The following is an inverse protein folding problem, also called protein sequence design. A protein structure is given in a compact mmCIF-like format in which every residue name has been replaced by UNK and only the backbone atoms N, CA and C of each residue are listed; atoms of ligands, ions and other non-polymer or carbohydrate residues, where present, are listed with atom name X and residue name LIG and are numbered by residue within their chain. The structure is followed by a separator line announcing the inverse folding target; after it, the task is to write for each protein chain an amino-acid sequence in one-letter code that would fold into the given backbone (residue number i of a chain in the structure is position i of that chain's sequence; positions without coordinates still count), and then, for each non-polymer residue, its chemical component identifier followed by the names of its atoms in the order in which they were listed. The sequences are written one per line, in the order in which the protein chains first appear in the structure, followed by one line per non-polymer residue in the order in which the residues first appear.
data_IF_679003475314
#
_entry.id   IF_679003475314
#
_cell.length_a   1.000
_cell.length_b   1.000
_cell.length_c   1.000
_cell.angle_alpha   90.00
_cell.angle_beta   90.00
_cell.angle_gamma   90.00
#
_symmetry.space_group_name_H-M   'P 1'
#
loop_
_entity.id
_entity.type
_entity.pdbx_description
1 polymer ?
#
# COMPACT_ATOMS: atom_id res chain seq x y z
N UNK A 1 -43.35 -30.53 27.77
CA UNK A 1 -43.16 -29.71 29.05
C UNK A 1 -41.63 -29.44 28.54
N UNK A 2 -41.89 -28.13 27.91
CA UNK A 2 -40.35 -27.28 27.47
C UNK A 2 -40.28 -26.14 26.75
N UNK A 3 -41.50 -25.69 26.48
CA UNK A 3 -41.43 -24.38 25.93
C UNK A 3 -41.91 -22.93 26.96
N UNK A 4 -41.52 -21.98 27.06
CA UNK A 4 -41.64 -20.55 27.72
C UNK A 4 -40.19 -20.37 28.61
N UNK A 5 -39.11 -19.98 27.66
CA UNK A 5 -38.06 -19.03 28.66
C UNK A 5 -37.42 -18.70 27.36
N UNK A 6 -38.55 -17.98 26.57
CA UNK A 6 -37.89 -16.55 25.28
C UNK A 6 -37.98 -15.37 25.83
N UNK A 7 -37.36 -14.40 26.35
CA UNK A 7 -36.98 -13.12 25.95
C UNK A 7 -38.53 -12.19 26.43
N UNK A 8 -37.59 -11.38 27.34
CA UNK A 8 -38.19 -9.76 27.58
C UNK A 8 -37.61 -9.11 26.95
N UNK A 9 -37.16 -8.96 25.77
CA UNK A 9 -36.26 -7.56 25.26
C UNK A 9 -36.88 -6.90 24.38
N UNK A 10 -37.99 -7.59 23.52
CA UNK A 10 -39.09 -6.87 22.53
C UNK A 10 -40.16 -5.89 23.08
N UNK A 11 -40.31 -5.47 24.07
CA UNK A 11 -41.48 -4.59 24.43
C UNK A 11 -41.09 -2.64 24.85
N UNK A 12 -40.13 -2.56 24.19
CA UNK A 12 -39.43 -1.33 24.68
C UNK A 12 -39.65 -0.26 23.96
N UNK A 13 -39.73 -1.04 22.72
CA UNK A 13 -39.54 -0.19 20.81
C UNK A 13 -40.84 0.22 20.30
N UNK A 14 -41.85 0.19 20.91
CA UNK A 14 -43.02 0.83 20.29
C UNK A 14 -43.70 1.81 21.16
N UNK A 15 -43.49 3.17 21.01
CA UNK A 15 -43.81 4.07 20.87
C UNK A 15 -43.08 5.51 21.70
N UNK A 16 -42.28 5.93 20.48
CA UNK A 16 -41.91 7.42 21.03
C UNK A 16 -42.39 8.22 19.57
N UNK A 17 -43.56 8.83 19.37
CA UNK A 17 -43.54 9.60 17.82
C UNK A 17 -42.59 10.89 18.20
N UNK A 18 -41.54 10.26 17.38
CA UNK A 18 -41.12 11.66 16.82
C UNK A 18 -41.64 12.56 16.26
N UNK A 19 -42.07 13.45 17.16
CA UNK A 19 -42.65 15.16 16.37
C UNK A 19 -41.46 15.82 15.69
N UNK A 20 -40.84 15.67 14.55
CA UNK A 20 -40.31 16.41 13.47
C UNK A 20 -41.09 17.38 13.48
N UNK A 21 -40.53 18.58 14.18
CA UNK A 21 -40.31 19.79 13.29
C UNK A 21 -39.41 20.49 12.24
N UNK A 22 -40.45 20.52 11.07
CA UNK A 22 -40.14 20.73 9.84
C UNK A 22 -38.82 22.10 10.03
N UNK A 23 -37.55 21.32 10.11
CA UNK A 23 -37.02 22.66 10.15
C UNK A 23 -36.61 22.75 8.79
N UNK A 24 -36.17 23.53 8.25
CA UNK A 24 -35.87 23.76 6.88
C UNK A 24 -34.48 23.03 6.43
N UNK A 25 -34.15 21.75 5.94
CA UNK A 25 -33.16 21.19 5.62
C UNK A 25 -32.20 21.39 4.32
N UNK A 26 -31.72 22.84 4.39
CA UNK A 26 -31.48 23.12 2.91
C UNK A 26 -30.28 23.94 3.23
N UNK A 27 -29.68 23.80 4.52
CA UNK A 27 -27.88 24.29 4.83
C UNK A 27 -27.35 23.85 5.85
N UNK A 28 -26.12 23.02 5.45
CA UNK A 28 -25.22 22.51 6.46
C UNK A 28 -25.81 21.17 7.33
N UNK A 29 -25.83 20.16 6.91
CA UNK A 29 -25.46 19.17 7.50
C UNK A 29 -23.98 18.51 8.28
N UNK A 30 -24.32 18.77 9.28
CA UNK A 30 -23.36 17.74 10.26
C UNK A 30 -23.58 17.53 11.53
N UNK A 31 -24.71 16.69 11.54
CA UNK A 31 -24.76 16.42 13.61
C UNK A 31 -24.74 15.26 13.95
N UNK A 32 -24.04 15.45 14.90
CA UNK A 32 -23.49 14.22 16.11
C UNK A 32 -24.05 14.11 17.24
N UNK A 33 -24.70 13.21 18.08
CA UNK A 33 -26.11 13.04 18.54
C UNK A 33 -25.08 12.48 19.50
N UNK A 34 -24.47 13.09 20.84
CA UNK A 34 -24.62 12.82 21.90
C UNK A 34 -25.91 12.57 23.41
N UNK A 35 -25.85 11.55 24.49
CA UNK A 35 -26.62 11.22 25.80
C UNK A 35 -25.78 11.95 26.33
N UNK A 36 -26.71 12.94 27.01
CA UNK A 36 -26.42 13.14 28.82
C UNK A 36 -27.86 13.74 29.28
N UNK A 37 -28.09 12.73 30.47
CA UNK A 37 -28.70 13.25 31.30
C UNK A 37 -30.07 13.22 30.32
N UNK A 38 -30.68 12.48 29.66
CA UNK A 38 -31.87 11.95 29.03
C UNK A 38 -32.47 12.81 28.16
N UNK A 39 -31.90 14.14 27.40
CA UNK A 39 -31.88 15.16 26.67
C UNK A 39 -31.04 14.66 25.19
N UNK A 40 -31.43 14.40 24.20
CA UNK A 40 -31.02 14.93 23.30
C UNK A 40 -30.09 16.00 22.89
N UNK A 41 -29.46 16.29 23.33
CA UNK A 41 -28.57 17.48 22.80
C UNK A 41 -27.99 17.27 21.40
N UNK A 42 -28.42 17.78 20.80
CA UNK A 42 -28.20 17.48 19.39
C UNK A 42 -26.78 18.95 19.07
N UNK A 43 -25.71 18.44 19.37
CA UNK A 43 -24.53 18.93 18.95
C UNK A 43 -24.30 18.92 17.57
N UNK A 44 -24.53 20.03 16.85
CA UNK A 44 -23.80 20.91 15.78
C UNK A 44 -22.71 21.01 15.21
N UNK A 45 -21.89 20.10 15.16
CA UNK A 45 -19.92 20.58 14.83
C UNK A 45 -20.26 21.92 14.04
N UNK A 46 -19.82 23.45 14.74
CA UNK A 46 -20.10 24.63 13.91
C UNK A 46 -18.46 24.41 13.26
N UNK A 47 -18.01 24.41 12.51
CA UNK A 47 -17.24 24.85 11.98
C UNK A 47 -17.19 26.08 11.49
N UNK A 48 -16.33 26.69 11.97
CA UNK A 48 -16.05 28.37 11.85
C UNK A 48 -15.90 28.49 9.86
N UNK A 49 -16.35 29.42 9.33
CA UNK A 49 -16.63 30.07 8.02
C UNK A 49 -15.57 30.81 7.68
N UNK A 50 -14.90 31.19 6.64
CA UNK A 50 -14.65 31.78 5.88
C UNK A 50 -15.05 33.41 5.78
N UNK A 51 -16.33 33.29 5.92
CA UNK A 51 -17.46 34.05 6.10
C UNK A 51 -17.83 35.33 7.56
N UNK A 52 -17.03 34.48 8.61
CA UNK A 52 -17.22 34.69 9.98
C UNK A 52 -16.03 35.49 10.46
N UNK A 53 -14.64 34.74 9.36
CA UNK A 53 -13.59 35.42 9.58
C UNK A 53 -13.45 36.64 9.15
N UNK A 54 -14.10 36.38 8.03
CA UNK A 54 -14.00 38.22 7.14
C UNK A 54 -14.81 38.97 7.78
N UNK A 55 -15.64 38.51 8.29
CA UNK A 55 -16.45 39.65 9.49
C UNK A 55 -15.75 40.25 10.51
N UNK A 56 -15.26 39.04 11.10
CA UNK A 56 -13.93 39.07 12.24
C UNK A 56 -13.30 40.06 11.83
N UNK A 57 -12.38 40.09 10.77
CA UNK A 57 -11.17 40.61 10.40
C UNK A 57 -11.54 42.07 9.73
N UNK A 58 -13.00 42.48 9.19
CA UNK A 58 -13.51 43.42 8.33
C UNK A 58 -12.98 43.60 7.15
N UNK A 59 -13.37 42.62 6.50
CA UNK A 59 -12.43 42.22 5.42
C UNK A 59 -13.47 41.25 4.51
N UNK A 60 -13.40 41.43 3.00
CA UNK A 60 -13.62 40.78 1.83
C UNK A 60 -13.88 39.14 2.08
N UNK A 61 -14.37 37.86 1.74
CA UNK A 61 -14.15 37.19 1.84
C UNK A 61 -13.40 36.16 0.79
N UNK A 62 -12.97 36.94 -0.35
CA UNK A 62 -12.27 36.98 -1.25
C UNK A 62 -10.61 37.27 -0.51
N UNK A 63 -10.64 38.24 0.22
CA UNK A 63 -9.49 38.29 1.27
C UNK A 63 -8.64 37.83 2.34
N UNK A 64 -9.81 36.74 2.93
CA UNK A 64 -9.50 35.94 3.27
C UNK A 64 -9.37 35.19 2.51
N UNK A 65 -9.41 34.20 1.51
CA UNK A 65 -9.47 33.06 0.24
C UNK A 65 -8.30 33.57 0.00
N UNK A 66 -7.21 34.52 -0.05
CA UNK A 66 -6.07 35.26 -1.19
C UNK A 66 -5.08 35.17 0.38
N UNK A 67 -5.52 35.05 1.68
CA UNK A 67 -4.69 35.34 2.56
C UNK A 67 -4.35 33.90 3.09
N UNK A 68 -5.15 33.04 2.47
CA UNK A 68 -4.25 31.45 2.89
C UNK A 68 -4.31 30.60 1.60
N UNK A 69 -3.95 31.38 0.41
CA UNK A 69 -3.46 31.22 -0.31
C UNK A 69 -1.81 31.09 -0.40
N UNK A 70 -1.33 30.24 -0.45
CA UNK A 70 0.49 30.45 -1.47
C UNK A 70 0.36 31.54 -2.42
N UNK A 71 1.35 32.24 -2.12
CA UNK A 71 1.92 33.38 -3.77
C UNK A 71 0.76 34.00 -3.76
N UNK A 72 -0.30 34.17 -3.53
CA UNK A 72 -1.44 35.23 -3.44
C UNK A 72 -1.07 36.97 -2.86
N UNK A 73 -1.43 37.66 -3.50
CA UNK A 73 -1.07 39.15 -2.95
C UNK A 73 -2.36 39.22 -1.92
N UNK A 74 -1.58 39.72 -0.90
CA UNK A 74 -2.40 40.43 0.08
C UNK A 74 -1.99 41.55 0.96
N UNK A 75 -2.38 42.59 1.21
CA UNK A 75 -1.51 43.81 1.67
C UNK A 75 -1.04 43.21 3.43
N UNK A 76 0.25 43.53 4.35
CA UNK A 76 0.51 42.49 5.07
C UNK A 76 -0.10 43.57 6.25
N UNK A 77 -0.82 44.30 6.02
CA UNK A 77 -1.95 44.68 7.62
C UNK A 77 -3.17 43.65 7.17
N UNK A 78 -4.16 43.24 5.93
CA UNK A 78 -4.77 43.03 5.76
C UNK A 78 -4.92 41.12 6.43
N UNK A 79 -3.36 40.78 5.75
CA UNK A 79 -3.35 39.25 6.09
C UNK A 79 -3.13 39.21 7.66
N UNK A 80 -2.54 39.97 8.29
CA UNK A 80 -2.36 40.15 9.88
C UNK A 80 -3.97 39.83 10.35
N UNK A 81 -4.56 41.10 10.03
CA UNK A 81 -6.20 41.47 10.39
C UNK A 81 -6.90 40.07 10.62
N UNK A 82 -6.72 38.94 9.26
CA UNK A 82 -7.40 37.87 8.44
C UNK A 82 -6.53 36.54 9.67
N UNK A 83 -4.96 36.71 9.47
CA UNK A 83 -4.79 35.43 10.57
C UNK A 83 -4.86 35.77 12.21
N UNK A 84 -5.17 36.81 12.40
CA UNK A 84 -5.51 37.43 14.37
C UNK A 84 -7.22 36.95 14.27
N UNK A 85 -7.97 36.99 13.59
CA UNK A 85 -9.31 36.74 13.08
C UNK A 85 -9.76 35.13 13.27
N UNK A 86 -8.45 34.57 12.09
CA UNK A 86 -8.88 33.04 12.41
C UNK A 86 -8.40 32.71 13.46
N UNK A 87 -7.20 32.96 14.16
CA UNK A 87 -6.81 32.13 15.33
C UNK A 87 -8.12 32.67 16.87
N UNK A 88 -8.25 33.58 16.21
CA UNK A 88 -9.07 33.91 17.75
C UNK A 88 -10.69 32.83 17.47
N UNK A 89 -10.67 32.40 16.38
CA UNK A 89 -12.17 31.64 15.90
C UNK A 89 -11.80 29.92 15.94
N UNK A 90 -10.53 30.06 16.09
CA UNK A 90 -10.14 28.36 15.85
C UNK A 90 -10.46 28.21 14.09
N UNK A 91 -10.67 28.67 13.31
CA UNK A 91 -10.56 28.74 11.81
C UNK A 91 -9.36 27.78 11.04
N UNK A 92 -10.17 26.72 10.47
CA UNK A 92 -9.29 26.13 9.89
C UNK A 92 -9.58 26.06 8.51
N UNK A 93 -8.69 26.04 7.02
CA UNK A 93 -9.20 26.45 5.98
C UNK A 93 -9.26 24.88 5.78
N UNK A 94 -10.93 24.51 4.81
CA UNK A 94 -11.51 23.57 4.46
C UNK A 94 -10.52 23.59 3.17
N UNK A 95 -9.79 22.67 3.33
CA UNK A 95 -9.15 22.19 2.00
C UNK A 95 -9.80 21.11 0.91
N UNK A 96 -11.19 20.75 1.77
CA UNK A 96 -12.50 19.96 0.80
C UNK A 96 -12.79 20.84 -0.28
N UNK A 97 -13.44 21.69 0.27
CA UNK A 97 -14.43 22.91 -0.06
C UNK A 97 -13.49 23.67 -1.60
N UNK A 98 -11.80 23.94 -1.18
CA UNK A 98 -11.32 24.59 -1.45
C UNK A 98 -10.78 24.08 -3.02
N UNK A 99 -10.83 22.33 -2.49
CA UNK A 99 -10.20 21.10 -3.65
C UNK A 99 -11.58 21.60 -4.75
N UNK A 100 -12.81 21.71 -4.68
CA UNK A 100 -13.85 21.76 -5.33
C UNK A 100 -13.55 22.90 -6.22
N UNK A 101 -13.37 24.37 -5.69
CA UNK A 101 -12.46 25.00 -6.84
C UNK A 101 -11.46 25.30 -8.01
N UNK A 102 -10.47 23.77 -7.42
CA UNK A 102 -9.58 23.83 -8.10
C UNK A 102 -9.26 22.67 -9.03
N UNK A 103 -10.68 22.04 -8.82
CA UNK A 103 -10.86 20.50 -9.20
C UNK A 103 -9.39 19.55 -9.13
N UNK A 104 -8.99 19.65 -7.67
CA UNK A 104 -7.95 18.96 -7.45
C UNK A 104 -7.95 18.76 -5.59
N UNK A 105 -8.44 17.68 -5.53
CA UNK A 105 -8.54 16.76 -3.76
C UNK A 105 -7.10 17.62 -2.51
N UNK A 106 -6.50 16.95 -3.41
CA UNK A 106 -5.00 16.55 -2.76
C UNK A 106 -5.07 15.36 -2.03
N UNK A 107 -6.00 14.38 -2.51
CA UNK A 107 -6.08 13.00 -2.04
C UNK A 107 -5.57 11.96 -3.17
N UNK A 108 -4.20 11.41 -2.46
CA UNK A 108 -3.95 9.79 -2.82
C UNK A 108 -4.05 9.04 -2.56
N UNK A 109 -4.93 8.31 -3.10
CA UNK A 109 -5.98 6.39 -2.33
C UNK A 109 -4.26 5.57 -2.87
N UNK A 110 -4.26 4.98 -1.76
CA UNK A 110 -3.24 3.54 -1.47
C UNK A 110 -4.55 2.50 -1.56
N UNK A 111 -3.94 1.75 -2.47
CA UNK A 111 -4.98 0.11 -2.41
C UNK A 111 -3.98 -0.60 -2.15
N UNK A 112 -4.11 -1.48 -0.96
CA UNK A 112 -3.16 -2.42 -0.56
C UNK A 112 -3.87 -3.90 0.24
N UNK A 113 -3.33 -4.54 0.35
CA UNK A 113 -3.81 -5.60 0.66
C UNK A 113 -2.29 -5.89 1.91
N UNK A 114 -2.62 -6.96 3.27
CA UNK A 114 -1.66 -7.30 4.04
C UNK A 114 -0.67 -6.40 4.53
N UNK A 115 -1.13 -5.37 5.46
CA UNK A 115 -0.46 -4.40 5.26
C UNK A 115 0.16 -4.66 6.85
N UNK A 116 0.19 -5.54 7.41
CA UNK A 116 1.20 -6.15 8.32
C UNK A 116 2.12 -7.11 7.87
N UNK A 117 2.36 -7.23 6.62
CA UNK A 117 4.38 -7.77 5.97
C UNK A 117 4.80 -6.72 6.18
N UNK A 118 6.19 -6.94 6.79
CA UNK A 118 7.46 -6.19 6.86
C UNK A 118 7.62 -5.04 5.48
N UNK A 119 7.87 -5.46 4.89
CA UNK A 119 8.33 -5.10 3.29
C UNK A 119 7.00 -3.99 2.79
N UNK A 120 6.28 -4.40 2.74
CA UNK A 120 4.33 -3.62 2.99
C UNK A 120 4.42 -2.40 3.76
N UNK A 121 4.37 -2.55 5.14
CA UNK A 121 4.54 -1.27 5.68
C UNK A 121 5.64 -0.96 5.49
N UNK A 122 7.17 -1.14 5.39
CA UNK A 122 7.81 0.10 4.96
C UNK A 122 7.74 1.05 3.32
N UNK A 123 6.80 0.13 2.68
CA UNK A 123 6.61 0.87 1.00
C UNK A 123 5.64 1.69 1.27
N UNK A 124 4.51 1.48 1.60
CA UNK A 124 3.00 2.49 2.60
C UNK A 124 3.93 3.53 3.91
N UNK A 125 4.71 3.24 4.17
CA UNK A 125 5.68 4.20 5.02
C UNK A 125 6.31 5.40 4.09
N UNK A 126 7.00 4.88 2.87
CA UNK A 126 7.95 5.50 2.48
C UNK A 126 7.25 6.68 1.20
N UNK A 127 5.72 5.88 0.52
CA UNK A 127 4.98 6.56 -0.23
C UNK A 127 4.29 7.48 0.57
N UNK A 128 3.49 7.16 1.91
CA UNK A 128 3.01 8.39 2.44
C UNK A 128 3.83 9.39 3.22
N UNK A 129 5.22 9.48 3.08
CA UNK A 129 6.03 10.20 3.51
C UNK A 129 6.29 11.25 2.22
N UNK A 130 6.39 10.60 1.36
CA UNK A 130 6.74 11.13 -0.11
C UNK A 130 5.36 12.36 -0.30
N UNK A 131 4.32 11.82 -0.38
CA UNK A 131 2.85 12.26 -0.65
C UNK A 131 2.83 13.67 0.69
N UNK A 132 2.92 13.60 1.66
CA UNK A 132 3.14 14.26 2.61
C UNK A 132 3.92 15.47 2.74
N UNK A 133 5.10 15.27 2.22
CA UNK A 133 6.09 16.12 1.65
C UNK A 133 6.01 17.22 0.61
N UNK A 134 5.39 16.47 -0.30
CA UNK A 134 4.47 17.15 -1.37
C UNK A 134 3.09 17.70 -1.08
N UNK A 135 2.61 17.85 0.22
CA UNK A 135 1.35 18.26 0.56
C UNK A 135 0.40 17.73 0.30
N UNK A 136 0.11 16.12 0.05
CA UNK A 136 -1.11 15.78 -0.23
C UNK A 136 -1.13 14.24 1.09
N UNK A 137 -2.16 13.99 0.71
CA UNK A 137 -3.01 13.22 1.79
C UNK A 137 -3.52 11.98 1.05
N UNK A 138 -2.82 11.12 2.07
CA UNK A 138 -2.56 9.27 1.32
C UNK A 138 -4.15 9.33 2.22
N UNK A 139 -5.34 8.19 1.46
CA UNK A 139 -6.05 7.57 1.79
C UNK A 139 -6.10 6.29 1.60
N UNK A 140 -5.93 5.28 2.80
CA UNK A 140 -5.80 4.07 2.55
C UNK A 140 -7.03 2.99 2.11
N UNK A 141 -6.98 2.12 1.66
CA UNK A 141 -8.14 1.05 1.09
C UNK A 141 -7.23 0.00 1.21
N UNK A 142 -8.02 -0.96 2.32
CA UNK A 142 -7.57 -2.04 2.35
C UNK A 142 -8.13 -3.11 1.31
N UNK A 143 -7.70 -3.91 0.85
CA UNK A 143 -8.81 -5.17 -0.32
C UNK A 143 -8.21 -6.57 0.03
N UNK A 144 -8.87 -7.54 -0.28
CA UNK A 144 -9.02 -8.64 0.11
C UNK A 144 -7.79 -9.62 -0.68
N UNK A 145 -6.76 -8.83 -1.48
CA UNK A 145 -6.08 -9.63 -3.19
C UNK A 145 -7.08 -9.79 -4.30
N UNK A 146 -8.39 -10.06 -3.98
CA UNK A 146 -9.14 -10.08 -5.22
C UNK A 146 -9.15 -8.79 -6.46
N UNK A 147 -9.59 -8.74 -7.42
CA UNK A 147 -9.92 -8.00 -8.37
C UNK A 147 -11.03 -7.08 -8.68
N UNK A 148 -11.76 -8.07 -7.79
CA UNK A 148 -13.12 -7.01 -7.44
C UNK A 148 -13.10 -6.30 -6.61
N UNK A 149 -12.08 -6.78 -5.60
CA UNK A 149 -11.84 -5.75 -4.08
C UNK A 149 -11.24 -4.20 -4.59
N UNK A 150 -9.90 -4.46 -5.72
CA UNK A 150 -9.52 -3.18 -6.51
C UNK A 150 -10.17 -2.56 -6.71
N UNK A 151 -11.25 -3.07 -8.03
CA UNK A 151 -12.46 -2.23 -9.02
C UNK A 151 -13.54 -1.25 -7.89
N UNK A 152 -13.95 -2.11 -6.65
CA UNK A 152 -14.52 -1.35 -5.34
C UNK A 152 -13.47 -0.24 -5.01
N UNK A 153 -12.47 -0.68 -4.42
CA UNK A 153 -11.51 0.40 -3.65
C UNK A 153 -11.46 2.04 -4.84
N UNK A 154 -11.39 1.89 -6.21
CA UNK A 154 -11.13 2.68 -6.87
C UNK A 154 -12.11 3.28 -7.36
N UNK A 155 -13.41 2.59 -7.31
CA UNK A 155 -14.70 3.26 -7.36
C UNK A 155 -14.95 4.23 -6.17
N UNK A 156 -14.66 4.26 -5.16
CA UNK A 156 -14.39 5.01 -3.46
C UNK A 156 -13.83 5.75 -4.03
N UNK A 157 -12.19 5.50 -4.59
CA UNK A 157 -11.83 6.61 -5.04
C UNK A 157 -11.97 7.91 -5.80
N UNK A 158 -12.95 7.08 -6.88
CA UNK A 158 -13.11 8.38 -7.88
C UNK A 158 -14.40 9.15 -6.81
N UNK A 159 -15.67 8.44 -5.84
CA UNK A 159 -16.41 9.00 -5.00
C UNK A 159 -16.12 10.17 -4.26
N UNK A 160 -14.80 10.02 -3.55
CA UNK A 160 -14.01 11.27 -2.67
C UNK A 160 -13.00 11.94 -3.58
N UNK A 161 -13.15 11.80 -4.86
CA UNK A 161 -12.59 13.04 -6.25
C UNK A 161 -10.94 12.67 -5.48
N UNK A 162 -10.88 11.58 -5.41
CA UNK A 162 -9.10 11.70 -5.52
C UNK A 162 -8.85 11.71 -6.45
N UNK A 163 -7.19 12.26 -6.67
CA UNK A 163 -6.46 13.27 -7.96
C UNK A 163 -5.93 11.78 -8.45
N UNK A 164 -5.71 10.61 -7.91
CA UNK A 164 -4.44 9.50 -7.90
C UNK A 164 -5.15 8.37 -7.30
N UNK A 165 -4.34 7.03 -7.92
CA UNK A 165 -4.41 5.52 -6.80
C UNK A 165 -3.09 5.42 -7.40
N UNK A 166 -2.60 4.61 -5.64
CA UNK A 166 -1.03 3.51 -5.96
C UNK A 166 -2.09 2.80 -5.55
N UNK A 167 -1.53 1.27 -6.82
CA UNK A 167 -2.21 0.37 -6.47
C UNK A 167 -0.99 -0.98 -5.90
N UNK A 168 -0.63 -1.26 -4.96
CA UNK A 168 -0.41 -2.21 -4.19
C UNK A 168 -0.21 -3.67 -4.53
N UNK A 169 -1.73 -3.96 -4.49
CA UNK A 169 -2.08 -5.02 -4.55
C UNK A 169 -3.72 -5.29 -5.65
N UNK A 170 -3.72 -6.89 -5.84
CA UNK A 170 -4.61 -7.12 -7.20
C UNK A 170 -4.08 -6.47 -8.32
N UNK A 171 -4.79 -6.46 -9.33
CA UNK A 171 -4.95 -6.14 -10.89
C UNK A 171 -6.45 -5.33 -11.48
N UNK A 172 -6.53 -3.87 -11.32
CA UNK A 172 -7.67 -3.27 -11.54
C UNK A 172 -8.10 -3.99 -13.39
N UNK A 173 -9.64 -4.47 -13.54
CA UNK A 173 -9.63 -4.65 -14.58
C UNK A 173 -9.89 -3.53 -15.44
N UNK A 174 -9.58 -3.25 -16.94
CA UNK A 174 -9.71 -2.69 -18.04
C UNK A 174 -10.72 -1.02 -17.78
N UNK A 175 -11.58 -1.81 -17.39
CA UNK A 175 -13.03 -0.72 -17.68
C UNK A 175 -13.30 -0.24 -16.72
N UNK A 176 -12.48 -0.12 -15.28
CA UNK A 176 -12.41 0.84 -14.09
C UNK A 176 -11.03 1.62 -14.46
N UNK A 177 -10.46 1.05 -14.92
CA UNK A 177 -8.72 1.57 -14.80
C UNK A 177 -9.12 3.07 -16.12
N UNK A 178 -9.92 2.23 -17.20
CA UNK A 178 -10.09 3.60 -18.22
C UNK A 178 -11.76 4.89 -17.75
N UNK A 179 -11.77 4.28 -16.67
CA UNK A 179 -13.30 4.90 -16.01
C UNK A 179 -12.55 6.31 -15.10
N UNK A 180 -11.19 5.40 -14.55
CA UNK A 180 -10.10 6.31 -13.16
C UNK A 180 -9.60 7.41 -13.90
N UNK A 181 -9.31 6.97 -15.48
CA UNK A 181 -8.43 7.87 -16.04
C UNK A 181 -9.51 9.37 -16.65
N UNK A 182 -10.79 8.24 -17.20
CA UNK A 182 -11.36 9.34 -18.08
C UNK A 182 -11.85 10.29 -16.96
N UNK A 183 -12.14 10.29 -15.49
CA UNK A 183 -12.11 11.12 -14.82
C UNK A 183 -10.96 11.88 -13.83
N UNK A 184 -10.02 11.68 -14.93
CA UNK A 184 -8.44 12.75 -14.33
C UNK A 184 -7.77 11.94 -13.52
N UNK A 185 -7.94 11.13 -13.08
CA UNK A 185 -7.19 10.35 -11.94
C UNK A 185 -6.20 9.31 -12.60
N UNK A 186 -4.95 9.77 -12.15
CA UNK A 186 -3.44 9.00 -12.17
C UNK A 186 -3.39 7.77 -11.76
N UNK A 187 -2.67 6.73 -12.62
CA UNK A 187 -2.75 5.77 -12.14
C UNK A 187 -1.51 4.98 -11.51
N UNK A 188 -1.17 4.90 -10.58
CA UNK A 188 0.34 3.83 -10.33
C UNK A 188 0.38 2.73 -9.76
N UNK A 189 1.37 1.44 -10.34
CA UNK A 189 1.06 -0.04 -10.35
C UNK A 189 2.04 -0.59 -9.58
N UNK A 190 2.10 -0.98 -9.24
CA UNK A 190 3.50 -1.36 -8.37
C UNK A 190 3.85 -2.54 -7.80
N UNK A 191 4.33 -3.36 -8.15
CA UNK A 191 4.64 -5.18 -9.06
C UNK A 191 4.05 -5.78 -9.65
N UNK A 192 3.24 -5.01 -11.09
CA UNK A 192 2.11 -5.34 -11.49
C UNK A 192 2.41 -5.23 -12.99
N UNK A 193 2.33 -6.60 -13.64
CA UNK A 193 1.95 -6.31 -15.29
C UNK A 193 0.86 -6.38 -16.04
N UNK A 194 0.67 -5.55 -16.51
CA UNK A 194 -0.79 -4.90 -17.15
C UNK A 194 -0.25 -4.61 -18.83
N UNK A 195 -0.65 -4.75 -19.68
CA UNK A 195 -0.60 -4.24 -21.29
C UNK A 195 -1.58 -2.28 -21.70
N UNK A 196 -2.13 -2.22 -20.74
CA UNK A 196 -3.13 -0.83 -20.89
C UNK A 196 -2.29 0.46 -20.87
N UNK A 197 -2.66 1.26 -21.72
CA UNK A 197 -1.72 2.47 -21.37
C UNK A 197 -2.38 3.49 -20.30
N UNK A 198 -1.40 4.62 -20.17
CA UNK A 198 -1.92 5.85 -18.87
C UNK A 198 -1.96 5.17 -17.70
N UNK A 199 -1.37 4.23 -17.16
CA UNK A 199 -1.02 3.59 -15.96
C UNK A 199 0.89 4.08 -15.92
N UNK A 200 1.49 4.23 -14.44
CA UNK A 200 2.72 4.16 -14.62
C UNK A 200 2.92 2.17 -14.45
N UNK A 201 3.14 1.90 -14.37
CA UNK A 201 4.24 0.70 -14.09
C UNK A 201 5.68 0.79 -13.02
N UNK A 202 5.76 0.28 -12.24
CA UNK A 202 7.03 0.35 -11.23
C UNK A 202 7.23 -1.12 -11.07
N UNK A 203 8.10 -1.49 -11.56
CA UNK A 203 8.27 -3.55 -11.29
C UNK A 203 9.80 -3.25 -11.25
N UNK A 204 10.65 -4.55 -10.58
CA UNK A 204 11.69 -5.18 -10.42
C UNK A 204 12.27 -5.79 -11.16
N UNK A 205 13.28 -5.73 -11.75
CA UNK A 205 14.16 -6.72 -12.51
C UNK A 205 14.32 -8.03 -11.77
N UNK A 206 13.05 -8.98 -11.49
CA UNK A 206 13.45 -10.15 -11.22
C UNK A 206 14.50 -11.31 -11.80
N UNK A 207 14.29 -10.98 -13.04
CA UNK A 207 15.09 -11.47 -13.50
C UNK A 207 16.59 -11.83 -13.14
N UNK A 208 17.04 -10.48 -13.34
CA UNK A 208 18.28 -9.95 -13.05
C UNK A 208 18.99 -10.65 -11.74
N UNK A 209 18.02 -10.46 -10.52
CA UNK A 209 17.75 -10.69 -9.21
C UNK A 209 17.98 -12.08 -8.82
N UNK A 210 17.53 -12.99 -9.73
CA UNK A 210 17.23 -14.71 -10.32
C UNK A 210 18.54 -14.95 -10.26
N UNK A 211 19.11 -13.96 -11.34
CA UNK A 211 20.95 -14.59 -12.10
C UNK A 211 21.71 -14.50 -11.20
N UNK A 212 21.84 -13.20 -10.50
CA UNK A 212 23.00 -12.69 -9.33
C UNK A 212 23.05 -13.92 -8.53
N UNK A 213 21.61 -14.34 -7.88
CA UNK A 213 21.56 -15.47 -6.59
C UNK A 213 22.22 -16.25 -7.10
N UNK A 214 21.53 -16.95 -8.15
CA UNK A 214 22.00 -18.27 -8.94
C UNK A 214 23.67 -18.50 -8.71
N UNK A 215 24.16 -16.95 -9.53
CA UNK A 215 25.78 -17.06 -9.96
C UNK A 215 26.32 -17.32 -8.06
N UNK A 216 25.68 -16.74 -7.13
CA UNK A 216 26.21 -16.76 -5.76
C UNK A 216 26.13 -18.01 -5.29
N UNK A 217 24.63 -18.86 -5.10
CA UNK A 217 25.03 -20.48 -5.27
C UNK A 217 25.91 -21.06 -5.80
N UNK A 218 25.94 -20.95 -7.22
CA UNK A 218 26.85 -21.84 -8.08
C UNK A 218 28.65 -21.62 -7.82
N UNK A 219 29.03 -20.38 -7.15
CA UNK A 219 30.27 -19.83 -6.63
C UNK A 219 30.16 -20.40 -5.07
N UNK A 220 29.22 -20.54 -4.22
CA UNK A 220 29.25 -21.55 -2.51
C UNK A 220 29.57 -22.48 -3.11
N UNK A 221 29.98 -23.69 -4.27
CA UNK A 221 29.82 -25.07 -4.81
C UNK A 221 28.38 -25.51 -4.59
N UNK A 222 27.17 -25.08 -4.57
CA UNK A 222 25.71 -25.79 -4.71
C UNK A 222 25.48 -26.42 -6.27
N UNK A 223 24.71 -27.26 -5.86
CA UNK A 223 24.14 -28.26 -6.72
C UNK A 223 23.05 -28.46 -7.41
N UNK A 224 22.45 -28.25 -6.59
CA UNK A 224 20.92 -28.97 -5.63
C UNK A 224 19.93 -27.84 -5.75
N UNK A 225 18.95 -27.58 -6.37
CA UNK A 225 18.70 -25.96 -6.46
C UNK A 225 17.05 -26.35 -6.08
N UNK A 226 16.83 -25.65 -5.25
CA UNK A 226 15.76 -24.98 -5.48
C UNK A 226 14.94 -23.92 -5.04
N UNK A 227 13.84 -23.81 -5.13
CA UNK A 227 12.97 -22.23 -5.19
C UNK A 227 11.65 -22.73 -4.15
N UNK A 228 11.54 -21.80 -3.46
CA UNK A 228 10.35 -22.25 -2.25
C UNK A 228 9.74 -21.20 -2.64
N UNK A 229 8.53 -20.78 -2.92
CA UNK A 229 7.23 -20.08 -3.57
C UNK A 229 5.96 -20.30 -2.51
N UNK A 230 5.24 -19.04 -2.59
CA UNK A 230 3.45 -19.29 -2.04
C UNK A 230 2.93 -19.58 -3.13
N UNK A 231 1.74 -20.03 -2.81
CA UNK A 231 0.67 -20.45 -3.95
C UNK A 231 -0.24 -18.69 -4.55
N UNK A 232 0.05 -17.79 -4.03
CA UNK A 232 -0.64 -16.40 -4.06
C UNK A 232 -0.01 -16.35 -5.58
N UNK A 233 0.84 -16.66 -6.49
CA UNK A 233 1.08 -16.05 -7.90
C UNK A 233 0.92 -15.16 -7.87
N UNK A 234 1.27 -14.07 -7.14
CA UNK A 234 1.60 -12.39 -8.00
C UNK A 234 2.29 -12.21 -8.85
N UNK A 235 2.60 -11.60 -9.80
CA UNK A 235 3.27 -11.03 -10.82
C UNK A 235 5.16 -11.64 -10.85
N UNK A 236 5.31 -10.43 -9.62
CA UNK A 236 6.41 -10.70 -8.69
C UNK A 236 7.41 -11.65 -8.40
N UNK A 237 6.13 -12.47 -7.83
CA UNK A 237 6.51 -13.91 -7.46
C UNK A 237 6.87 -14.81 -8.48
N UNK A 238 6.25 -14.78 -9.57
CA UNK A 238 6.23 -15.63 -10.19
C UNK A 238 7.40 -15.18 -11.46
N UNK A 239 7.86 -14.16 -11.38
CA UNK A 239 9.27 -13.38 -12.22
C UNK A 239 10.35 -14.17 -11.66
N UNK A 240 10.39 -13.70 -10.56
CA UNK A 240 11.36 -14.52 -9.57
C UNK A 240 11.42 -16.03 -9.81
N UNK A 241 10.84 -16.67 -9.32
CA UNK A 241 10.67 -18.19 -10.01
C UNK A 241 11.03 -18.31 -11.83
N UNK A 242 10.02 -18.09 -12.30
CA UNK A 242 10.49 -18.01 -13.67
C UNK A 242 12.24 -17.55 -14.13
N UNK A 243 12.35 -16.67 -13.59
CA UNK A 243 13.87 -16.21 -13.62
C UNK A 243 14.74 -16.91 -13.07
N UNK A 244 14.20 -17.77 -12.11
CA UNK A 244 15.77 -18.58 -11.12
C UNK A 244 15.74 -19.72 -11.99
N UNK A 245 14.27 -20.96 -12.31
CA UNK A 245 14.23 -21.88 -12.79
C UNK A 245 15.29 -21.46 -14.78
N UNK A 246 14.46 -20.63 -14.92
CA UNK A 246 15.05 -20.29 -16.68
C UNK A 246 17.01 -19.67 -17.19
N UNK A 247 17.22 -19.23 -15.97
CA UNK A 247 18.55 -19.23 -15.23
C UNK A 247 19.47 -20.16 -15.43
N UNK A 248 19.16 -21.23 -14.29
CA UNK A 248 19.45 -22.34 -14.00
C UNK A 248 19.70 -23.90 -14.97
N UNK A 249 18.61 -23.35 -16.03
CA UNK A 249 18.30 -24.08 -16.84
C UNK A 249 19.52 -23.95 -18.11
N UNK A 250 19.65 -22.62 -18.36
CA UNK A 250 21.06 -22.37 -19.01
C UNK A 250 22.05 -23.04 -18.95
N UNK A 251 22.07 -23.20 -17.32
CA UNK A 251 23.61 -23.83 -16.68
C UNK A 251 23.43 -25.07 -16.55
N UNK A 252 22.25 -26.29 -17.63
CA UNK A 252 22.29 -27.14 -17.28
C UNK A 252 21.74 -27.75 -15.85
N UNK A 253 21.23 -26.96 -15.13
CA UNK A 253 21.00 -27.70 -13.81
C UNK A 253 19.60 -27.65 -13.55
N UNK A 254 18.67 -28.31 -12.68
CA UNK A 254 17.19 -28.62 -12.45
C UNK A 254 17.25 -27.59 -11.09
N UNK A 255 15.89 -27.09 -11.33
CA UNK A 255 15.33 -26.54 -10.01
C UNK A 255 14.42 -27.37 -9.14
N UNK A 256 14.19 -27.76 -7.98
CA UNK A 256 12.85 -27.74 -7.62
C UNK A 256 12.10 -26.92 -7.09
N UNK A 257 10.86 -26.93 -7.37
CA UNK A 257 9.92 -25.67 -7.45
C UNK A 257 9.07 -26.39 -6.10
N UNK A 258 8.99 -25.64 -5.02
CA UNK A 258 7.81 -25.69 -4.12
C UNK A 258 6.98 -24.50 -3.63
N UNK A 259 5.23 -24.91 -3.89
CA UNK A 259 4.45 -23.88 -3.71
C UNK A 259 3.52 -24.40 -2.50
N UNK A 260 3.42 -23.62 -1.56
CA UNK A 260 2.66 -23.79 -0.38
C UNK A 260 1.97 -22.44 0.10
N UNK A 261 0.61 -22.60 -0.12
CA UNK A 261 -0.07 -21.39 0.96
C UNK A 261 0.26 -19.61 1.17
N UNK A 262 0.05 -19.19 1.67
CA UNK A 262 0.43 -17.87 1.84
C UNK A 262 1.52 -17.26 1.43
N UNK A 263 2.24 -16.05 1.36
CA UNK A 263 3.60 -16.02 1.11
C UNK A 263 4.25 -15.33 2.66
N UNK A 264 4.31 -16.47 3.92
CA UNK A 264 5.01 -15.81 5.07
C UNK A 264 5.59 -17.04 5.56
N UNK A 265 5.63 -17.03 6.98
CA UNK A 265 6.87 -17.70 7.59
C UNK A 265 5.86 -18.92 7.92
N UNK A 266 5.38 -19.37 8.32
CA UNK A 266 4.71 -20.74 8.01
C UNK A 266 4.83 -21.37 7.07
N UNK A 267 4.44 -21.16 6.19
CA UNK A 267 4.66 -21.53 4.55
C UNK A 267 5.78 -22.04 4.42
N UNK A 268 6.57 -20.70 4.41
CA UNK A 268 8.15 -21.66 4.50
C UNK A 268 8.56 -22.57 4.95
N UNK A 269 8.28 -23.20 6.13
CA UNK A 269 8.47 -24.00 7.50
C UNK A 269 7.71 -25.48 6.67
N UNK A 270 6.54 -25.61 5.74
CA UNK A 270 5.95 -26.01 5.24
C UNK A 270 6.50 -27.06 3.70
N UNK A 271 7.21 -25.94 2.77
CA UNK A 271 7.97 -25.91 1.84
C UNK A 271 9.26 -26.64 2.21
N UNK A 272 10.02 -26.03 3.25
CA UNK A 272 10.79 -26.78 3.50
C UNK A 272 10.81 -28.49 3.93
N UNK A 273 9.97 -28.39 4.52
CA UNK A 273 9.59 -29.85 5.08
C UNK A 273 9.40 -30.96 3.62
N UNK A 274 9.00 -30.22 2.82
CA UNK A 274 8.24 -31.38 1.45
C UNK A 274 9.65 -31.15 0.85
N UNK A 275 10.65 -30.12 0.84
CA UNK A 275 11.75 -30.15 0.16
C UNK A 275 13.11 -31.51 0.46
N UNK A 276 13.16 -30.78 1.82
CA UNK A 276 14.41 -31.65 2.89
C UNK A 276 13.70 -33.15 3.11
N UNK A 277 12.91 -33.20 2.73
CA UNK A 277 12.54 -34.93 2.60
C UNK A 277 12.96 -35.49 1.51
N UNK A 278 12.84 -34.67 0.59
CA UNK A 278 13.30 -35.23 -0.54
C UNK A 278 14.40 -36.27 -0.69
N UNK A 279 14.80 -37.61 -1.09
CA UNK A 279 15.55 -38.23 -1.27
C UNK A 279 17.13 -37.43 -2.09
N UNK A 280 16.88 -36.62 -2.93
CA UNK A 280 17.47 -35.80 -3.29
C UNK A 280 17.23 -34.15 -2.80
N UNK A 281 18.03 -33.89 -1.36
CA UNK A 281 17.58 -32.81 -0.69
C UNK A 281 18.32 -32.22 -1.58
N UNK A 282 18.16 -30.57 -1.76
CA UNK A 282 18.56 -28.91 -2.18
C UNK A 282 19.67 -28.75 -1.44
N UNK A 283 20.66 -28.40 -1.41
CA UNK A 283 21.92 -27.63 -1.17
C UNK A 283 22.02 -25.93 -0.85
N UNK A 284 20.65 -25.66 -1.77
CA UNK A 284 20.39 -24.25 -2.00
C UNK A 284 18.87 -24.22 -2.14
N UNK A 285 18.16 -23.28 -1.70
CA UNK A 285 17.22 -22.73 -1.56
C UNK A 285 17.40 -21.45 -1.94
N UNK A 286 16.84 -20.78 -2.95
CA UNK A 286 16.43 -19.54 -2.90
C UNK A 286 14.62 -19.15 -2.65
N UNK A 287 14.26 -18.57 -2.11
CA UNK A 287 13.09 -18.10 -0.91
C UNK A 287 12.20 -16.86 -2.03
N UNK A 288 11.03 -16.82 -2.30
CA UNK A 288 10.35 -16.11 -2.81
C UNK A 288 10.32 -14.54 -1.91
N UNK A 289 10.33 -14.56 -0.93
CA UNK A 289 10.94 -13.56 0.19
C UNK A 289 11.34 -14.11 1.71
N UNK A 290 11.62 -12.90 2.25
CA UNK A 290 12.32 -13.11 3.78
C UNK A 290 11.52 -13.96 5.03
N UNK A 291 10.26 -13.68 4.25
CA UNK A 291 9.10 -14.29 5.49
C UNK A 291 9.30 -16.18 4.97
N UNK A 292 9.56 -16.11 4.06
CA UNK A 292 9.82 -17.70 3.39
C UNK A 292 10.93 -18.41 3.89
N UNK A 293 11.62 -17.53 3.60
CA UNK A 293 13.33 -17.45 4.09
C UNK A 293 13.24 -18.29 5.24
N UNK A 294 12.92 -17.54 6.21
CA UNK A 294 12.74 -17.35 7.67
C UNK A 294 12.31 -18.50 8.18
N UNK A 295 10.98 -18.79 7.67
CA UNK A 295 10.22 -20.05 7.85
C UNK A 295 11.83 -21.28 7.61
N UNK A 296 11.58 -21.41 5.91
CA UNK A 296 12.57 -22.28 5.68
C UNK A 296 14.32 -22.43 6.48
N UNK A 297 14.93 -21.23 6.58
CA UNK A 297 16.13 -21.43 8.04
C UNK A 297 15.67 -22.29 9.11
N UNK A 298 14.39 -22.08 9.50
CA UNK A 298 14.14 -22.36 11.13
C UNK A 298 13.65 -23.99 10.91
N UNK A 299 13.22 -24.65 9.85
CA UNK A 299 12.88 -25.95 9.56
C UNK A 299 14.02 -26.52 9.44
N UNK A 300 14.69 -26.52 8.48
CA UNK A 300 16.51 -27.14 8.12
C UNK A 300 17.06 -26.81 9.76
N UNK A 301 17.09 -26.03 10.18
CA UNK A 301 17.68 -25.79 11.89
C UNK A 301 17.17 -26.78 12.76
N UNK A 302 16.01 -26.45 12.99
CA UNK A 302 15.55 -27.24 13.99
C UNK A 302 14.46 -28.71 13.70
N UNK A 303 14.17 -28.99 12.86
CA UNK A 303 13.59 -29.87 12.24
C UNK A 303 14.44 -31.17 11.47
N UNK A 304 15.14 -30.97 10.56
CA UNK A 304 16.06 -31.39 9.80
C UNK A 304 17.73 -31.00 10.41
N UNK A 305 17.88 -30.79 11.68
CA UNK A 305 19.33 -30.65 12.37
C UNK A 305 20.01 -29.93 11.37
N UNK A 306 20.42 -29.38 10.41
CA UNK A 306 21.08 -29.18 8.92
C UNK A 306 21.90 -27.67 9.61
N UNK A 307 22.76 -27.73 8.58
CA UNK A 307 23.26 -26.29 9.71
C UNK A 307 22.79 -25.21 7.99
N UNK A 308 22.85 -23.90 8.67
CA UNK A 308 22.43 -22.99 7.63
C UNK A 308 24.05 -22.12 7.86
N UNK A 309 25.42 -21.44 6.83
CA UNK A 309 24.87 -22.05 5.44
C UNK A 309 25.66 -23.47 4.92
N UNK A 310 26.07 -24.36 5.88
CA UNK A 310 27.01 -25.30 5.27
C UNK A 310 26.94 -26.37 4.72
N UNK A 311 25.21 -27.12 5.48
CA UNK A 311 24.38 -27.89 4.86
C UNK A 311 23.87 -27.16 4.03
N UNK A 312 23.21 -25.85 3.71
CA UNK A 312 21.79 -25.90 3.18
C UNK A 312 22.29 -24.06 2.71
N UNK A 313 22.60 -23.50 1.76
CA UNK A 313 22.59 -22.32 1.59
C UNK A 313 21.05 -21.73 1.24
N UNK A 314 20.68 -20.23 1.75
CA UNK A 314 19.30 -19.95 1.81
C UNK A 314 19.47 -18.29 1.55
N UNK A 315 18.65 -18.14 0.30
CA UNK A 315 18.56 -16.61 -0.23
C UNK A 315 17.32 -16.31 0.28
N UNK A 316 16.79 -14.99 0.55
CA UNK A 316 15.47 -14.27 0.59
C UNK A 316 15.39 -13.28 -0.16
N UNK A 317 14.27 -12.23 -0.72
CA UNK A 317 14.30 -11.00 -1.03
C UNK A 317 13.04 -10.05 0.04
N UNK A 318 13.37 -8.86 -0.35
CA UNK A 318 12.47 -7.77 0.78
C UNK A 318 13.71 -6.94 1.52
N UNK A 319 14.66 -7.66 1.99
CA UNK A 319 15.58 -7.49 3.25
C UNK A 319 14.58 -6.29 4.39
N UNK A 320 13.59 -7.49 4.90
CA UNK A 320 12.97 -7.25 6.28
C UNK A 320 13.98 -7.16 7.34
N UNK A 321 13.75 -6.31 8.26
CA UNK A 321 14.51 -6.66 9.58
C UNK A 321 14.80 -7.60 10.10
N UNK A 322 13.75 -8.84 10.05
CA UNK A 322 14.44 -10.09 10.17
C UNK A 322 15.79 -10.35 9.80
N UNK A 323 15.78 -10.22 8.26
CA UNK A 323 16.94 -11.09 7.64
C UNK A 323 18.08 -9.97 8.74
N UNK A 324 18.11 -8.88 8.98
CA UNK A 324 19.35 -8.69 9.54
C UNK A 324 19.75 -9.36 10.88
N UNK A 325 18.62 -9.86 11.57
CA UNK A 325 18.75 -10.69 13.01
C UNK A 325 19.92 -11.76 13.11
N UNK A 326 20.77 -11.99 13.99
CA UNK A 326 21.98 -12.65 13.81
C UNK A 326 21.30 -14.01 14.00
N UNK A 327 20.25 -13.95 14.99
CA UNK A 327 19.70 -15.43 14.11
C UNK A 327 19.32 -16.05 12.79
N UNK A 328 19.17 -15.52 12.12
CA UNK A 328 18.89 -15.66 10.54
C UNK A 328 20.37 -15.00 9.40
N UNK A 329 20.97 -13.69 9.58
CA UNK A 329 22.22 -13.38 9.54
C UNK A 329 22.03 -13.64 7.43
N UNK A 330 20.35 -13.66 7.06
CA UNK A 330 20.15 -13.64 5.80
C UNK A 330 20.46 -13.10 4.75
N UNK A 331 21.11 -13.85 3.86
CA UNK A 331 21.49 -12.93 2.58
C UNK A 331 20.03 -12.82 1.41
N UNK A 332 19.71 -11.40 0.85
CA UNK A 332 18.54 -11.20 0.78
C UNK A 332 18.80 -9.96 -0.62
N UNK A 333 17.62 -9.64 -1.09
CA UNK A 333 17.89 -8.39 -2.23
C UNK A 333 16.79 -7.77 -1.69
N UNK A 334 17.64 -6.09 -1.44
CA UNK A 334 16.92 -5.30 -0.41
C UNK A 334 16.11 -4.28 -1.87
N UNK A 335 14.43 -4.35 -1.79
CA UNK A 335 13.62 -3.75 -2.71
C UNK A 335 13.91 -1.82 -2.61
N UNK A 336 14.21 -1.35 -3.46
CA UNK A 336 14.58 0.30 -3.72
C UNK A 336 13.08 0.65 -3.48
N UNK A 337 12.42 0.65 -1.61
CA UNK A 337 11.63 1.32 -1.41
C UNK A 337 11.01 3.07 -1.61
N UNK A 338 12.72 3.24 -0.88
CA UNK A 338 12.66 5.01 -1.42
C UNK A 338 12.30 5.46 -2.89
N UNK A 339 13.08 4.27 -3.86
CA UNK A 339 12.72 5.24 -5.31
C UNK A 339 11.57 5.04 -5.71
N UNK A 340 10.78 3.32 -5.36
CA UNK A 340 9.42 3.61 -5.69
C UNK A 340 8.63 4.31 -5.63
N UNK A 341 8.65 5.10 -4.02
CA UNK A 341 7.87 5.94 -3.64
C UNK A 341 7.95 7.03 -4.07
N UNK A 342 9.39 8.00 -4.40
CA UNK A 342 9.98 9.10 -5.10
C UNK A 342 9.04 8.57 -6.71
N UNK A 343 9.23 7.77 -7.32
CA UNK A 343 8.97 7.57 -8.54
C UNK A 343 7.47 7.78 -8.83
N UNK A 344 7.29 6.87 -8.02
CA UNK A 344 5.32 6.91 -8.22
C UNK A 344 4.94 8.79 -7.81
N UNK A 345 5.33 8.88 -6.63
CA UNK A 345 4.91 10.37 -6.36
C UNK A 345 5.17 11.48 -7.11
N UNK A 346 6.26 11.67 -7.70
CA UNK A 346 7.15 12.19 -8.85
C UNK A 346 6.27 12.58 -9.94
N UNK A 347 5.42 11.31 -10.56
CA UNK A 347 4.34 10.73 -11.71
C UNK A 347 3.45 11.59 -11.56
N UNK A 348 2.84 11.42 -10.17
CA UNK A 348 1.94 11.89 -10.25
C UNK A 348 1.75 13.29 -9.62
N UNK A 349 3.24 14.20 -9.39
CA UNK A 349 3.03 15.49 -9.70
C UNK A 349 3.58 15.94 -10.97
N UNK A 350 3.32 15.42 -11.85
CA UNK A 350 3.73 15.72 -13.28
C UNK A 350 2.63 16.15 -14.28
N UNK A 351 2.50 16.88 -15.01
CA UNK A 351 1.33 17.17 -15.85
C UNK A 351 1.11 16.11 -16.57
N UNK A 352 -0.62 15.78 -16.86
CA UNK A 352 -1.07 15.01 -17.52
C UNK A 352 -0.80 15.07 -18.80
N UNK A 353 -0.43 14.16 -19.40
CA UNK A 353 -0.65 14.20 -21.33
C UNK A 353 -1.51 13.64 -21.75
N UNK A 354 -1.90 13.92 -22.66
CA UNK A 354 -3.11 14.33 -23.15
C UNK A 354 -3.96 12.79 -23.66
N UNK A 355 -4.82 12.69 -23.59
CA UNK A 355 -5.24 11.07 -23.64
C UNK A 355 -4.76 10.27 -24.92
N UNK A 356 -4.76 11.00 -25.71
CA UNK A 356 -4.24 10.86 -27.51
C UNK A 356 -2.69 10.17 -27.61
N UNK A 357 -1.46 10.52 -26.63
CA UNK A 357 -0.31 10.17 -26.49
C UNK A 357 0.05 9.13 -25.00
N UNK A 358 -0.98 8.74 -24.52
CA UNK A 358 -1.18 7.46 -23.69
C UNK A 358 -0.34 6.02 -23.99
N UNK A 359 0.97 6.45 -24.06
CA UNK A 359 2.21 4.82 -24.17
C UNK A 359 1.53 4.44 -22.58
N UNK A 360 2.08 3.10 -22.66
CA UNK A 360 2.52 2.24 -21.52
C UNK A 360 4.08 2.63 -21.22
N UNK A 361 3.92 3.06 -19.82
CA UNK A 361 4.51 3.71 -19.00
C UNK A 361 5.36 1.95 -18.45
N UNK A 362 6.27 2.03 -18.37
CA UNK A 362 7.19 0.93 -17.49
C UNK A 362 8.81 1.30 -16.83
N UNK A 363 8.62 1.59 -15.68
CA UNK A 363 9.96 2.09 -14.77
C UNK A 363 10.19 0.58 -14.30
N UNK A 364 11.44 0.22 -14.63
CA UNK A 364 11.90 -1.13 -13.96
C UNK A 364 13.22 -0.93 -13.13
N UNK A 365 12.94 -1.19 -12.13
CA UNK A 365 13.93 -0.82 -11.30
C UNK A 365 14.40 -2.30 -10.65
N UNK A 366 16.27 -1.84 -10.07
CA UNK A 366 16.88 -2.67 -9.80
C UNK A 366 16.90 -3.54 -7.71
N UNK A 367 16.78 -3.96 -7.27
CA UNK A 367 17.34 -4.34 -6.16
C UNK A 367 18.32 -5.20 -5.85
N UNK A 368 19.06 -4.61 -4.55
CA UNK A 368 20.19 -5.04 -4.39
C UNK A 368 20.49 -5.89 -3.74
N UNK A 369 21.43 -6.58 -4.03
CA UNK A 369 21.90 -8.03 -3.08
C UNK A 369 22.63 -7.65 -2.05
N UNK A 370 22.13 -7.63 -0.93
CA UNK A 370 22.58 -7.74 0.41
C UNK A 370 23.24 -8.86 0.97
N UNK A 371 24.43 -8.86 1.17
CA UNK A 371 25.19 -10.31 1.56
C UNK A 371 25.20 -10.43 2.90
N UNK A 372 24.91 -11.52 3.44
CA UNK A 372 25.19 -12.35 4.76
C UNK A 372 25.42 -13.49 4.98
N UNK A 373 24.94 -14.20 6.26
CA UNK A 373 26.00 -15.27 6.26
C UNK A 373 24.90 -16.43 5.74
N UNK A 374 24.06 -16.30 5.29
CA UNK A 374 23.30 -17.76 4.97
C UNK A 374 23.39 -18.16 3.34
N UNK A 375 24.53 -17.99 2.83
CA UNK A 375 25.35 -18.30 1.60
C UNK A 375 27.15 -18.18 2.10
N UNK A 376 27.13 -20.06 1.78
CA UNK A 376 28.79 -20.00 1.48
C UNK A 376 29.83 -19.11 1.12
N UNK A 377 30.89 -18.55 1.94
CA UNK A 377 31.97 -17.73 1.13
C UNK A 377 30.89 -16.52 0.49
N UNK A 378 30.18 -16.11 1.30
CA UNK A 378 29.96 -14.33 1.01
C UNK A 378 30.52 -13.76 2.13
#
# INVERSE_FOLDING_TARGET
MLHDLINPVNHFCRKTVIKVLEVDIARNCNIVHSRVQGEIQVVTKVFVSAQEVAEKAGVSRSAVSRTFTPGASVAPETRKRVMEAAEALGYHVNHLARGLMRNESGIVCLIVSEMGTPYRSSLIRAVTQHLQNSGKIAMLINTDRSDGSVDRALRQAIRYRADASIILSGLPDKSITQLCLKNGQRLVLINRDDDQPGPLRINLDDQEAAGRILTAFVRAGCRRLAFANSEVGTPSLMAREHGFVAAAAALGMEVAVERFGSTGYEAGKVVAQRLLTRKERPDAIFCANDLLACGVMDAARHQFMMSVPDQLCVAGFDDIEQASWSSYDLTTFAQPVEAIAREAVAFLAAPGVADEEAQVQTLKLHAELVWRGSIRGG
#
